data_IF_060233116456
#
_entry.id   IF_060233116456
#
_cell.length_a   1.000
_cell.length_b   1.000
_cell.length_c   1.000
_cell.angle_alpha   90.00
_cell.angle_beta   90.00
_cell.angle_gamma   90.00
#
_symmetry.space_group_name_H-M   'P 1'
#
loop_
_entity.id
_entity.type
_entity.pdbx_description
1 polymer ?
#
# COMPACT_ATOMS: atom_id res chain seq x y z
N UNK A 1 -11.97 -3.35 14.62
CA UNK A 1 -13.15 -2.69 15.20
C UNK A 1 -14.35 -2.78 15.27
N UNK A 2 -15.38 -3.15 16.24
CA UNK A 2 -16.48 -3.49 16.08
C UNK A 2 -17.48 -2.10 15.73
N UNK A 3 -18.19 -2.05 14.51
CA UNK A 3 -19.20 -1.10 14.55
C UNK A 3 -19.27 -0.02 14.16
N UNK A 4 -18.29 0.96 13.20
CA UNK A 4 -17.94 2.01 13.12
C UNK A 4 -18.13 3.07 14.56
N UNK A 5 -17.68 2.45 15.73
CA UNK A 5 -17.78 2.90 16.87
C UNK A 5 -17.07 4.04 17.02
N UNK A 6 -15.31 3.52 16.68
CA UNK A 6 -13.69 4.44 16.81
C UNK A 6 -13.80 5.47 15.25
N UNK A 7 -13.89 6.65 15.57
CA UNK A 7 -12.80 7.13 14.75
C UNK A 7 -11.24 7.58 14.74
N UNK A 8 -10.40 7.39 13.92
CA UNK A 8 -9.37 7.67 13.76
C UNK A 8 -8.85 8.88 13.00
N UNK A 9 -8.32 9.57 13.39
CA UNK A 9 -7.92 11.47 12.57
C UNK A 9 -6.77 11.90 12.77
N UNK A 10 -5.74 11.99 11.59
CA UNK A 10 -4.38 12.36 11.54
C UNK A 10 -4.74 13.90 11.41
N UNK A 11 -3.77 14.89 12.77
CA UNK A 11 -4.50 15.96 12.76
C UNK A 11 -2.77 16.82 12.45
N UNK A 12 -3.08 17.59 11.91
CA UNK A 12 -1.40 18.45 11.23
C UNK A 12 -0.40 17.53 10.95
N UNK A 13 -0.39 16.40 10.38
CA UNK A 13 0.95 15.50 10.35
C UNK A 13 1.41 15.19 11.26
N UNK A 14 1.21 15.07 12.87
CA UNK A 14 1.39 14.80 13.61
C UNK A 14 0.86 14.07 15.23
N UNK A 15 -0.30 13.96 14.79
CA UNK A 15 -1.08 13.77 15.62
C UNK A 15 -1.73 12.46 15.28
N UNK A 16 -2.21 11.29 15.73
CA UNK A 16 -2.67 10.45 16.16
C UNK A 16 -3.80 10.35 17.35
N UNK A 17 -4.88 10.55 16.30
CA UNK A 17 -6.06 10.89 17.57
C UNK A 17 -7.33 9.61 17.12
N UNK A 18 -8.09 9.15 18.80
CA UNK A 18 -8.88 8.25 18.50
C UNK A 18 -10.07 8.69 18.96
N UNK A 19 -11.05 8.96 18.30
CA UNK A 19 -12.50 8.92 19.33
C UNK A 19 -13.84 8.21 19.16
N UNK A 20 -14.53 8.33 20.02
CA UNK A 20 -15.65 7.57 20.21
C UNK A 20 -16.68 8.42 20.15
N UNK A 21 -17.53 7.73 19.18
CA UNK A 21 -18.37 8.50 18.13
C UNK A 21 -19.82 8.34 19.23
N UNK A 22 -19.79 7.56 20.20
CA UNK A 22 -20.71 6.66 20.67
C UNK A 22 -21.18 7.11 21.77
N UNK A 23 -19.95 8.12 22.40
CA UNK A 23 -19.62 8.52 23.81
C UNK A 23 -19.59 10.04 23.80
N UNK A 24 -20.65 10.40 24.52
CA UNK A 24 -21.35 12.12 24.43
C UNK A 24 -20.01 12.43 24.97
N UNK A 25 -18.89 13.56 24.85
CA UNK A 25 -18.43 14.13 25.09
C UNK A 25 -19.37 15.12 26.92
N UNK A 26 -18.36 14.61 27.62
CA UNK A 26 -18.73 15.58 29.21
C UNK A 26 -19.04 16.63 28.67
N UNK A 27 -20.27 17.70 29.38
CA UNK A 27 -20.57 19.31 28.80
C UNK A 27 -19.61 19.94 29.36
N UNK A 28 -18.76 20.84 28.63
CA UNK A 28 -17.71 21.66 29.15
C UNK A 28 -17.97 22.21 30.34
N UNK A 29 -17.22 21.99 31.35
CA UNK A 29 -17.32 22.46 32.52
C UNK A 29 -17.61 24.29 32.79
N UNK A 30 -18.87 24.72 32.29
CA UNK A 30 -19.16 25.60 32.15
C UNK A 30 -19.45 26.55 33.35
N UNK A 31 -18.45 27.53 33.82
CA UNK A 31 -18.49 28.72 34.66
C UNK A 31 -18.90 30.24 34.00
N UNK A 32 -19.12 30.00 32.56
CA UNK A 32 -19.71 31.16 31.60
C UNK A 32 -20.83 31.06 30.63
N UNK A 33 -21.47 31.84 31.55
CA UNK A 33 -22.89 31.94 30.87
C UNK A 33 -22.74 33.32 29.58
N UNK A 34 -22.57 33.34 28.56
CA UNK A 34 -22.81 33.98 27.62
C UNK A 34 -22.65 33.84 26.32
N UNK A 35 -23.75 33.61 25.61
CA UNK A 35 -24.53 33.72 24.41
C UNK A 35 -23.36 32.97 23.18
N UNK A 36 -23.83 32.19 22.96
CA UNK A 36 -24.01 31.45 21.49
C UNK A 36 -24.96 30.36 21.18
N UNK A 37 -25.81 30.60 19.65
CA UNK A 37 -26.68 29.48 19.48
C UNK A 37 -25.63 27.95 19.50
N UNK A 38 -25.02 27.52 20.48
CA UNK A 38 -24.84 26.21 20.45
C UNK A 38 -25.77 25.20 20.06
N UNK A 39 -25.40 24.81 18.41
CA UNK A 39 -26.05 23.49 17.97
C UNK A 39 -25.73 22.43 19.41
N UNK A 40 -26.66 22.17 19.99
CA UNK A 40 -26.92 21.07 20.89
C UNK A 40 -26.24 19.28 20.06
N UNK A 41 -24.91 19.45 18.97
CA UNK A 41 -24.57 18.71 18.64
C UNK A 41 -23.91 17.84 19.25
N UNK A 42 -24.31 16.35 19.10
CA UNK A 42 -23.34 15.26 19.45
C UNK A 42 -21.55 15.95 19.19
N UNK A 43 -20.74 15.60 20.09
CA UNK A 43 -19.48 16.11 20.10
C UNK A 43 -18.67 14.09 20.61
N UNK A 44 -17.97 13.76 19.51
CA UNK A 44 -17.20 12.69 19.97
C UNK A 44 -16.32 12.79 20.79
N UNK A 45 -16.24 11.59 22.18
CA UNK A 45 -15.18 11.97 23.21
C UNK A 45 -13.79 11.24 22.54
N UNK A 46 -12.36 12.26 22.77
CA UNK A 46 -11.47 12.18 22.31
C UNK A 46 -10.67 11.10 23.58
N UNK A 47 -10.23 9.55 23.30
CA UNK A 47 -9.86 8.71 23.87
C UNK A 47 -8.45 8.95 23.74
N UNK A 48 -7.77 9.01 22.62
CA UNK A 48 -6.51 8.87 22.71
C UNK A 48 -5.65 10.22 21.54
N UNK A 49 -4.51 10.49 22.21
CA UNK A 49 -3.91 11.21 21.20
C UNK A 49 -2.88 10.96 21.44
N UNK A 50 -1.97 10.50 20.16
CA UNK A 50 -0.34 9.82 20.20
C UNK A 50 0.34 10.57 19.14
N UNK A 51 1.59 11.09 19.64
CA UNK A 51 2.40 12.15 18.88
C UNK A 51 3.31 11.12 17.72
N UNK A 52 2.86 11.32 16.87
CA UNK A 52 3.58 10.56 15.81
C UNK A 52 4.39 11.71 15.31
N UNK A 53 5.34 11.56 14.84
CA UNK A 53 7.09 12.50 14.64
C UNK A 53 6.41 12.77 12.64
N UNK A 54 6.47 14.17 12.44
CA UNK A 54 5.96 14.62 11.51
C UNK A 54 5.83 13.95 10.35
N UNK A 55 4.71 13.14 10.06
CA UNK A 55 4.77 12.05 8.81
C UNK A 55 4.40 12.80 7.33
N UNK A 56 5.26 12.18 6.50
CA UNK A 56 5.15 12.54 4.79
C UNK A 56 3.70 12.10 4.36
N UNK A 57 3.84 10.63 4.81
CA UNK A 57 2.39 10.14 4.01
C UNK A 57 1.82 9.03 5.28
N UNK A 58 0.66 8.58 4.92
CA UNK A 58 0.05 7.26 5.38
C UNK A 58 0.38 5.93 4.33
N UNK A 59 0.91 5.41 4.76
CA UNK A 59 1.54 4.09 3.43
C UNK A 59 0.62 3.13 3.62
N UNK A 60 -0.25 2.80 4.54
CA UNK A 60 -1.31 1.52 4.73
C UNK A 60 -1.65 1.66 6.63
N UNK A 61 -2.91 1.40 5.71
CA UNK A 61 -3.85 1.10 7.16
C UNK A 61 -4.52 -0.67 7.20
N UNK A 62 -4.12 -1.66 7.88
CA UNK A 62 -4.52 -2.57 8.45
C UNK A 62 -6.06 -2.25 8.86
N UNK A 63 -7.14 -2.59 8.77
CA UNK A 63 -8.56 -2.80 8.62
C UNK A 63 -8.96 -3.22 9.57
N UNK A 64 -8.60 -4.72 10.04
CA UNK A 64 -8.79 -4.96 11.32
C UNK A 64 -7.51 -6.54 11.17
N UNK A 65 -6.79 -6.33 12.18
CA UNK A 65 -5.45 -7.75 12.70
C UNK A 65 -6.91 -8.81 13.21
N UNK A 66 -7.40 -8.04 14.06
CA UNK A 66 -8.34 -8.67 14.63
C UNK A 66 -10.02 -7.76 14.71
N UNK A 67 -10.85 -8.27 15.84
CA UNK A 67 -11.85 -7.26 16.11
C UNK A 67 -11.71 -5.84 16.85
N UNK A 68 -10.55 -5.98 17.17
CA UNK A 68 -10.00 -4.96 18.16
C UNK A 68 -8.64 -3.99 18.12
N UNK A 69 -8.24 -4.63 17.00
CA UNK A 69 -6.79 -4.22 16.10
C UNK A 69 -6.60 -3.82 15.33
N UNK A 70 -5.82 -2.56 14.89
CA UNK A 70 -5.86 -1.62 13.48
C UNK A 70 -4.52 -1.65 13.60
N UNK A 71 -3.91 -1.91 12.30
CA UNK A 71 -2.10 -1.41 12.27
C UNK A 71 -1.76 -0.48 11.85
N UNK A 72 -1.25 0.61 11.44
CA UNK A 72 -0.94 1.82 10.41
C UNK A 72 0.57 1.69 10.23
N UNK A 73 1.23 1.80 9.07
CA UNK A 73 2.51 1.90 8.25
C UNK A 73 2.56 3.50 8.13
N UNK A 74 3.36 4.47 8.86
CA UNK A 74 3.35 5.31 8.70
C UNK A 74 4.68 6.05 7.97
N UNK A 75 4.79 6.63 6.67
CA UNK A 75 6.18 7.13 6.17
C UNK A 75 6.51 8.47 6.80
N UNK A 76 7.79 8.41 7.28
CA UNK A 76 8.22 9.67 7.78
C UNK A 76 9.36 9.84 6.58
N UNK A 77 9.43 11.32 6.89
CA UNK A 77 10.90 11.91 6.04
C UNK A 77 11.80 12.01 7.74
N UNK A 78 13.04 11.14 7.86
CA UNK A 78 13.73 11.88 8.59
C UNK A 78 15.32 12.32 8.43
N UNK A 79 15.98 13.30 9.28
CA UNK A 79 17.68 13.18 8.48
C UNK A 79 17.82 11.93 8.42
N UNK A 80 18.82 11.89 7.69
CA UNK A 80 19.87 10.54 7.84
C UNK A 80 20.75 10.52 8.87
N UNK A 81 20.60 9.70 9.69
CA UNK A 81 21.88 9.69 10.66
C UNK A 81 23.27 9.56 9.97
N UNK A 82 24.36 10.24 11.12
CA UNK A 82 25.35 11.12 10.02
C UNK A 82 26.27 9.37 10.07
N UNK A 83 26.46 8.53 10.48
CA UNK A 83 26.59 7.10 10.62
C UNK A 83 26.51 6.53 8.81
N UNK A 84 25.06 6.75 9.20
CA UNK A 84 24.51 6.23 7.31
C UNK A 84 24.44 6.83 6.06
N UNK A 85 24.29 8.16 6.56
CA UNK A 85 24.74 9.21 5.25
C UNK A 85 27.05 9.55 5.11
N UNK A 86 27.66 9.25 6.13
CA UNK A 86 29.08 8.82 5.78
C UNK A 86 29.56 7.37 5.17
N UNK A 87 28.26 6.34 5.73
CA UNK A 87 28.88 5.18 5.04
C UNK A 87 28.34 4.94 3.15
N UNK A 88 27.29 5.42 3.14
CA UNK A 88 26.50 5.61 1.96
C UNK A 88 26.65 6.68 1.00
N UNK A 89 27.53 8.25 1.28
CA UNK A 89 27.93 8.72 0.63
C UNK A 89 26.23 9.53 0.40
N UNK A 90 25.28 9.82 1.16
CA UNK A 90 23.52 10.35 0.89
C UNK A 90 23.77 11.64 0.78
N UNK A 91 23.12 12.46 -0.40
CA UNK A 91 23.35 14.15 -0.47
C UNK A 91 21.88 13.64 1.50
N UNK A 92 22.60 14.45 2.34
CA UNK A 92 21.34 14.72 3.51
C UNK A 92 20.44 15.58 3.27
N UNK A 93 20.78 16.65 2.22
CA UNK A 93 19.62 18.02 1.69
C UNK A 93 18.33 16.99 2.10
N UNK A 94 18.09 15.84 0.97
CA UNK A 94 16.73 14.99 0.71
C UNK A 94 17.03 14.40 2.33
N UNK A 95 15.73 14.45 3.26
CA UNK A 95 15.49 13.26 4.11
C UNK A 95 14.69 11.99 3.45
N UNK A 96 15.31 10.91 4.36
CA UNK A 96 15.37 9.31 3.92
C UNK A 96 14.01 8.95 4.66
N UNK A 97 13.20 7.99 3.20
CA UNK A 97 11.81 7.27 4.18
C UNK A 97 12.11 6.68 5.70
N UNK A 98 11.12 7.13 6.08
CA UNK A 98 11.42 5.52 7.65
C UNK A 98 9.63 5.37 7.92
N UNK A 99 9.63 4.59 7.95
CA UNK A 99 8.81 3.68 8.10
C UNK A 99 8.52 3.18 9.95
N UNK A 100 7.43 3.64 10.23
CA UNK A 100 6.66 3.14 11.97
C UNK A 100 5.52 2.36 11.30
N UNK A 101 5.61 0.71 12.16
CA UNK A 101 4.82 -0.05 12.56
C UNK A 101 4.16 0.43 13.79
N UNK A 102 2.92 0.99 13.81
CA UNK A 102 1.94 0.89 15.15
C UNK A 102 1.35 0.38 14.88
N UNK A 103 0.40 -0.66 16.44
CA UNK A 103 -0.80 -0.97 16.36
C UNK A 103 -1.30 -0.29 17.01
N UNK A 104 -2.51 -0.01 17.15
CA UNK A 104 -3.76 0.30 17.52
C UNK A 104 -4.71 -0.48 18.38
N UNK A 105 -5.01 -1.10 19.56
CA UNK A 105 -5.66 -1.82 19.94
C UNK A 105 -6.59 -1.47 20.82
N UNK A 106 -7.84 -2.23 21.13
CA UNK A 106 -8.94 -1.84 22.01
C UNK A 106 -9.58 -2.86 22.76
N UNK A 107 -9.41 -2.60 24.03
CA UNK A 107 -9.76 -3.48 25.09
C UNK A 107 -10.79 -3.10 25.97
N UNK A 108 -11.91 -3.34 26.64
CA UNK A 108 -12.84 -3.33 27.60
C UNK A 108 -13.06 -1.30 27.37
N UNK A 109 -13.01 -1.17 26.05
CA UNK A 109 -13.23 0.84 25.94
C UNK A 109 -11.84 1.29 26.58
N UNK A 110 -10.54 1.06 26.65
CA UNK A 110 -9.21 1.59 26.91
C UNK A 110 -8.70 0.83 25.34
N UNK A 111 -8.23 2.40 25.15
CA UNK A 111 -6.99 2.39 23.65
C UNK A 111 -5.97 2.52 23.68
N UNK A 112 -5.36 1.61 23.41
CA UNK A 112 -3.68 1.51 23.61
C UNK A 112 -3.08 1.71 22.38
N UNK A 113 -1.84 2.56 22.24
CA UNK A 113 -1.08 2.53 20.98
C UNK A 113 0.26 2.31 21.62
N UNK A 114 1.29 1.22 20.45
CA UNK A 114 2.36 0.74 20.72
C UNK A 114 3.14 0.44 19.27
N UNK A 115 4.27 1.04 19.42
CA UNK A 115 5.31 1.10 18.19
C UNK A 115 6.06 -0.36 18.51
N UNK A 116 5.51 -1.15 17.21
CA UNK A 116 5.52 -2.45 16.59
C UNK A 116 7.50 -2.76 15.90
N UNK A 117 7.32 -1.59 15.10
CA UNK A 117 8.79 -1.76 14.71
C UNK A 117 9.08 -0.45 14.08
N UNK A 118 10.15 -0.08 13.55
CA UNK A 118 10.98 0.86 13.07
C UNK A 118 11.96 0.63 11.71
N UNK A 119 11.32 1.03 10.72
CA UNK A 119 12.63 0.60 9.29
C UNK A 119 12.85 2.14 8.22
N UNK A 120 14.12 2.50 8.54
CA UNK A 120 14.83 3.30 7.54
C UNK A 120 14.88 2.42 6.51
N UNK A 121 14.30 2.91 5.08
CA UNK A 121 14.64 2.27 4.00
C UNK A 121 15.52 3.12 3.50
N UNK A 122 16.61 2.87 2.95
CA UNK A 122 17.44 3.84 1.69
C UNK A 122 17.60 2.99 0.91
N UNK A 123 16.71 3.66 -0.07
CA UNK A 123 16.61 4.01 -1.60
C UNK A 123 15.36 5.26 -2.15
N UNK A 124 15.66 5.09 -3.42
CA UNK A 124 14.92 6.64 -3.89
C UNK A 124 13.80 7.13 -3.75
N UNK A 125 12.90 5.56 -4.04
CA UNK A 125 11.30 5.36 -4.55
C UNK A 125 11.43 3.78 -3.70
N UNK A 126 10.00 3.51 -3.18
CA UNK A 126 9.20 2.73 -2.57
C UNK A 126 8.09 2.53 -3.63
N UNK A 127 7.48 1.95 -4.48
CA UNK A 127 6.41 1.83 -5.09
C UNK A 127 5.48 1.50 -4.46
N UNK A 128 5.34 0.81 -3.64
CA UNK A 128 4.24 0.02 -2.78
C UNK A 128 4.67 -0.93 -1.32
N UNK A 129 3.97 -0.88 -0.41
CA UNK A 129 3.87 -1.16 0.57
C UNK A 129 2.73 -2.23 1.05
N UNK A 130 2.52 -3.76 0.99
CA UNK A 130 1.82 -4.19 1.23
C UNK A 130 1.71 -5.18 2.70
N UNK A 131 0.83 -5.13 3.80
CA UNK A 131 1.29 -6.36 4.69
C UNK A 131 0.80 -7.55 4.22
N UNK A 132 1.60 -8.13 4.89
CA UNK A 132 1.32 -9.57 4.24
C UNK A 132 1.06 -10.50 5.58
N UNK A 133 1.63 -10.47 6.60
CA UNK A 133 0.98 -11.35 8.08
C UNK A 133 1.05 -9.97 9.03
N UNK A 134 0.86 -10.67 10.55
CA UNK A 134 1.14 -9.86 11.27
C UNK A 134 2.18 -8.85 11.77
N UNK A 135 3.35 -9.08 11.38
CA UNK A 135 4.21 -8.59 11.74
C UNK A 135 5.14 -8.35 10.43
N UNK A 136 4.66 -8.81 9.34
CA UNK A 136 5.27 -9.15 7.97
C UNK A 136 4.61 -7.80 6.73
N UNK A 137 6.02 -7.01 6.76
CA UNK A 137 5.25 -5.94 5.51
C UNK A 137 6.33 -6.23 4.26
N UNK A 138 5.63 -6.29 3.03
CA UNK A 138 6.16 -6.68 1.48
C UNK A 138 6.77 -4.99 1.21
N UNK A 139 7.60 -4.49 1.00
CA UNK A 139 8.09 -3.28 0.14
C UNK A 139 8.75 -3.58 -1.25
N UNK A 140 7.92 -3.09 -2.36
CA UNK A 140 8.29 -3.33 -3.74
C UNK A 140 8.97 -1.69 -4.27
N UNK A 141 10.11 -1.92 -4.64
CA UNK A 141 10.22 -0.90 -5.71
C UNK A 141 10.37 -1.50 -7.59
N UNK A 142 11.02 -0.55 -8.56
CA UNK A 142 11.15 -0.65 -9.70
C UNK A 142 12.11 -2.30 -9.25
N UNK A 143 12.84 -2.27 -8.84
CA UNK A 143 14.43 -2.91 -8.76
C UNK A 143 14.06 -4.55 -7.79
N UNK A 144 13.72 -4.24 -6.92
CA UNK A 144 13.89 -4.49 -5.55
C UNK A 144 12.82 -5.31 -4.81
N UNK A 145 12.33 -6.47 -4.48
CA UNK A 145 11.25 -7.26 -3.19
C UNK A 145 12.24 -6.79 -1.90
N UNK A 146 11.40 -6.49 -0.73
CA UNK A 146 11.81 -5.99 0.81
C UNK A 146 10.70 -6.97 1.33
N UNK A 147 11.38 -8.41 2.28
CA UNK A 147 9.89 -8.58 3.29
C UNK A 147 10.80 -8.00 4.48
N UNK A 148 9.64 -7.42 5.62
CA UNK A 148 10.84 -6.99 6.50
C UNK A 148 9.18 -7.53 7.70
N UNK A 149 10.05 -8.51 8.84
CA UNK A 149 8.97 -8.92 9.64
C UNK A 149 9.66 -7.97 10.93
N UNK A 150 8.83 -6.87 11.47
CA UNK A 150 8.86 -6.23 12.47
C UNK A 150 9.28 -6.42 13.78
N UNK A 151 8.93 -7.69 14.52
CA UNK A 151 8.10 -8.60 15.29
C UNK A 151 9.87 -9.26 15.54
N UNK A 152 10.62 -9.65 14.80
CA UNK A 152 11.99 -10.25 14.87
C UNK A 152 12.69 -9.15 14.57
N UNK A 153 12.73 -7.75 13.98
CA UNK A 153 14.07 -6.76 13.31
C UNK A 153 14.70 -7.59 12.07
N UNK A 154 14.20 -8.43 11.58
CA UNK A 154 14.63 -9.51 10.33
C UNK A 154 14.23 -8.74 8.83
N UNK A 155 14.87 -9.14 7.95
CA UNK A 155 14.16 -8.45 6.43
C UNK A 155 15.04 -9.64 5.51
N UNK A 156 14.33 -9.50 4.33
CA UNK A 156 14.56 -10.53 3.21
C UNK A 156 14.66 -9.90 1.92
N UNK A 157 15.77 -9.57 1.52
CA UNK A 157 15.73 -8.75 0.29
C UNK A 157 16.64 -9.27 -0.87
N UNK A 158 15.71 -9.31 -2.50
CA UNK A 158 15.89 -9.49 -3.31
C UNK A 158 15.51 -8.94 -4.79
N UNK A 159 16.42 -9.03 -5.60
CA UNK A 159 16.18 -8.39 -7.23
C UNK A 159 15.27 -9.89 -8.08
N UNK A 160 14.60 -9.77 -8.81
CA UNK A 160 13.41 -10.15 -9.48
C UNK A 160 14.44 -10.12 -10.53
N UNK A 161 14.99 -11.62 -11.53
CA UNK A 161 15.62 -11.83 -12.65
C UNK A 161 14.12 -12.29 -13.76
N UNK A 162 13.27 -11.56 -13.81
CA UNK A 162 12.29 -12.45 -15.18
C UNK A 162 13.00 -11.90 -16.34
N UNK A 163 12.75 -12.78 -17.31
CA UNK A 163 13.50 -12.65 -18.51
C UNK A 163 12.35 -11.85 -19.54
N UNK A 164 13.34 -10.97 -20.18
CA UNK A 164 12.33 -9.81 -21.43
C UNK A 164 11.94 -9.26 -20.27
N UNK A 165 12.00 -8.60 -18.56
CA UNK A 165 11.72 -7.65 -17.49
C UNK A 165 10.01 -7.27 -17.81
N UNK A 166 9.38 -7.98 -18.10
CA UNK A 166 8.07 -7.22 -18.21
C UNK A 166 7.90 -6.56 -16.62
N UNK A 167 6.91 -5.54 -16.71
CA UNK A 167 6.52 -4.73 -15.56
C UNK A 167 5.97 -5.19 -15.05
N UNK A 168 6.54 -5.17 -13.61
CA UNK A 168 5.60 -5.94 -12.21
C UNK A 168 4.06 -4.26 -11.66
N UNK A 169 3.53 -4.93 -11.60
CA UNK A 169 2.34 -4.41 -11.81
C UNK A 169 1.01 -4.56 -10.57
N UNK A 170 1.31 -5.66 -10.14
CA UNK A 170 1.12 -6.08 -8.42
C UNK A 170 1.74 -7.22 -7.74
N UNK A 171 1.96 -7.20 -6.78
CA UNK A 171 2.43 -8.32 -5.53
C UNK A 171 1.51 -8.58 -4.53
N UNK A 172 2.26 -10.21 -4.21
CA UNK A 172 1.15 -11.01 -3.36
C UNK A 172 1.53 -11.63 -2.67
N UNK A 173 1.44 -12.58 -1.80
CA UNK A 173 2.36 -13.71 -0.70
C UNK A 173 1.46 -14.86 -0.57
N UNK A 174 2.16 -15.78 -1.11
CA UNK A 174 1.10 -17.21 -0.39
C UNK A 174 2.31 -17.88 0.31
N UNK A 175 2.44 -18.28 1.47
CA UNK A 175 2.95 -19.40 2.32
C UNK A 175 4.56 -18.55 2.42
N UNK A 176 5.52 -19.08 1.78
CA UNK A 176 6.94 -19.09 1.34
C UNK A 176 7.19 -18.35 0.38
N UNK A 177 5.77 -18.25 -0.89
CA UNK A 177 6.03 -17.63 -1.91
C UNK A 177 5.35 -16.19 -2.59
N UNK A 178 6.46 -15.24 -2.88
CA UNK A 178 5.98 -13.68 -3.60
C UNK A 178 5.77 -14.29 -4.65
N UNK A 179 4.36 -13.76 -5.21
CA UNK A 179 4.10 -13.82 -6.77
C UNK A 179 3.70 -12.50 -6.68
N UNK A 180 4.16 -12.36 -8.31
CA UNK A 180 4.49 -11.28 -8.76
C UNK A 180 3.22 -11.12 -10.29
N UNK A 181 2.74 -10.34 -10.33
CA UNK A 181 1.79 -10.06 -11.55
C UNK A 181 2.22 -8.87 -12.40
N UNK A 182 2.07 -9.86 -13.84
CA UNK A 182 2.12 -8.70 -14.83
C UNK A 182 1.60 -8.96 -15.70
N UNK A 183 1.95 -8.22 -17.51
CA UNK A 183 1.35 -8.44 -18.10
C UNK A 183 1.07 -9.82 -18.56
N UNK A 184 1.82 -10.61 -18.58
CA UNK A 184 1.77 -11.89 -19.43
C UNK A 184 1.32 -12.61 -17.92
N UNK A 185 1.02 -12.99 -16.94
CA UNK A 185 0.72 -13.73 -16.13
C UNK A 185 1.33 -13.42 -14.28
N UNK A 186 1.22 -14.61 -14.13
CA UNK A 186 1.61 -14.59 -12.37
C UNK A 186 2.88 -15.43 -12.40
N UNK A 187 4.17 -14.81 -11.70
CA UNK A 187 5.60 -15.39 -11.70
C UNK A 187 5.73 -15.43 -9.88
N UNK A 188 6.04 -17.21 -9.63
CA UNK A 188 6.25 -17.12 -8.28
C UNK A 188 7.92 -17.24 -7.88
N UNK A 189 7.86 -16.67 -6.73
CA UNK A 189 9.99 -16.90 -6.71
C UNK A 189 9.19 -17.14 -4.61
N UNK A 190 10.19 -18.27 -4.79
CA UNK A 190 10.21 -18.49 -3.27
C UNK A 190 11.57 -17.72 -2.30
N UNK A 191 10.68 -17.43 -1.63
CA UNK A 191 11.49 -16.04 -0.50
C UNK A 191 12.67 -16.54 0.23
N UNK A 192 13.76 -16.06 0.22
CA UNK A 192 15.06 -15.90 0.48
C UNK A 192 14.50 -15.63 2.42
N UNK A 193 15.68 -16.51 2.65
CA UNK A 193 15.72 -16.63 3.99
C UNK A 193 15.86 -14.80 4.63
N UNK A 194 14.98 -14.94 5.71
CA UNK A 194 15.61 -13.55 6.19
C UNK A 194 16.31 -13.69 7.08
N UNK A 195 17.25 -12.11 7.34
CA UNK A 195 18.78 -11.81 7.49
C UNK A 195 18.27 -10.65 9.22
N UNK A 196 18.61 -10.95 10.32
CA UNK A 196 18.70 -9.74 11.04
C UNK A 196 18.95 -8.03 10.63
N UNK A 197 18.24 -7.51 10.98
CA UNK A 197 18.38 -6.18 10.56
C UNK A 197 19.64 -5.72 11.99
N UNK A 198 20.46 -5.59 11.41
CA UNK A 198 21.83 -5.12 12.59
C UNK A 198 21.90 -3.36 13.07
N UNK A 199 21.18 -3.17 12.38
CA UNK A 199 20.70 -1.41 13.04
C UNK A 199 18.91 -1.17 12.34
N UNK A 200 18.56 -0.11 12.60
CA UNK A 200 17.26 -0.23 12.28
C UNK A 200 16.58 0.33 10.98
N UNK A 201 18.06 0.28 9.73
CA UNK A 201 18.18 0.54 8.75
C UNK A 201 18.34 -0.83 7.58
N UNK A 202 18.30 -0.60 6.34
CA UNK A 202 18.34 -1.18 5.48
C UNK A 202 18.81 -0.54 4.06
N UNK A 203 19.66 -0.78 3.59
CA UNK A 203 19.74 -0.01 1.96
C UNK A 203 19.48 -1.40 0.97
N UNK A 204 18.29 -1.17 0.24
CA UNK A 204 18.08 -1.55 -0.66
C UNK A 204 18.54 -1.42 -2.58
N UNK A 205 18.94 -2.93 -2.78
CA UNK A 205 19.69 -3.08 -3.92
C UNK A 205 19.25 -2.31 -4.81
N UNK A 206 19.84 -1.80 -6.30
CA UNK A 206 19.69 -0.89 -7.30
C UNK A 206 19.91 -2.09 -8.31
N UNK A 207 19.29 -2.12 -9.73
CA UNK A 207 20.17 -3.06 -10.94
C UNK A 207 21.24 -2.69 -11.48
N UNK A 208 21.78 -1.16 -10.90
CA UNK A 208 23.13 -0.71 -11.20
C UNK A 208 24.14 -0.98 -9.94
N UNK A 209 23.40 -1.49 -8.97
CA UNK A 209 24.15 -1.34 -7.60
C UNK A 209 24.06 -2.73 -6.82
N UNK A 210 23.58 -4.32 -7.56
CA UNK A 210 23.21 -5.20 -6.75
C UNK A 210 23.72 -6.04 -5.46
N UNK A 211 24.50 -5.08 -4.82
CA UNK A 211 25.22 -4.88 -3.34
C UNK A 211 24.40 -5.92 -2.52
N UNK A 212 25.07 -7.02 -2.11
CA UNK A 212 24.56 -7.91 -1.37
C UNK A 212 23.00 -8.43 -1.72
N UNK A 213 22.30 -8.70 -2.03
CA UNK A 213 21.29 -9.09 -2.67
C UNK A 213 21.34 -10.34 -3.30
N UNK A 214 20.59 -11.32 -3.34
CA UNK A 214 19.86 -12.35 -4.78
C UNK A 214 19.42 -11.90 -5.11
N UNK A 215 20.04 -12.29 -6.12
CA UNK A 215 19.13 -12.14 -7.94
C UNK A 215 18.08 -13.45 -8.36
N UNK A 216 17.13 -13.43 -8.22
CA UNK A 216 16.02 -14.55 -7.78
C UNK A 216 15.36 -14.54 -8.92
N UNK A 217 15.56 -16.07 -9.79
CA UNK A 217 14.93 -16.15 -10.94
C UNK A 217 13.12 -16.79 -10.31
N UNK A 218 11.93 -16.63 -11.29
CA UNK A 218 10.83 -17.56 -10.73
C UNK A 218 10.80 -18.83 -10.77
N UNK A 219 10.63 -19.62 -10.04
CA UNK A 219 10.44 -21.16 -9.41
C UNK A 219 8.87 -21.38 -10.62
N UNK A 220 8.05 -20.65 -10.79
CA UNK A 220 7.11 -21.06 -11.86
C UNK A 220 6.72 -19.85 -12.27
N UNK A 221 5.54 -20.19 -13.63
CA UNK A 221 5.16 -18.91 -14.09
C UNK A 221 3.69 -19.81 -14.84
N UNK A 222 2.87 -18.86 -14.41
CA UNK A 222 1.45 -19.21 -14.72
C UNK A 222 1.09 -18.18 -15.83
N UNK A 223 0.65 -18.52 -16.98
CA UNK A 223 0.02 -17.36 -18.20
C UNK A 223 -1.17 -16.98 -18.32
N UNK A 224 -1.90 -15.69 -17.97
CA UNK A 224 -3.17 -15.27 -18.06
C UNK A 224 -3.66 -16.04 -19.64
N UNK A 225 -4.87 -16.25 -19.02
CA UNK A 225 -5.65 -16.61 -20.54
C UNK A 225 -5.51 -15.78 -21.80
N UNK A 226 -5.58 -14.33 -21.35
CA UNK A 226 -5.33 -13.47 -22.21
C UNK A 226 -4.33 -12.45 -22.57
N UNK A 227 -3.36 -12.42 -23.10
CA UNK A 227 -2.28 -11.45 -23.13
C UNK A 227 -2.84 -9.88 -22.90
N UNK A 228 -2.28 -9.08 -22.05
CA UNK A 228 -2.42 -7.93 -21.39
C UNK A 228 -1.61 -7.03 -22.17
N UNK A 229 -1.97 -5.87 -22.43
CA UNK A 229 -1.28 -4.72 -22.68
C UNK A 229 -0.98 -3.81 -21.36
N UNK A 230 -0.22 -4.17 -20.57
CA UNK A 230 -0.38 -3.20 -19.25
C UNK A 230 1.01 -2.30 -19.20
N UNK A 231 0.47 -1.14 -19.85
CA UNK A 231 1.31 0.40 -19.14
C UNK A 231 1.31 0.45 -17.32
N UNK A 232 2.35 1.04 -17.75
CA UNK A 232 3.16 1.66 -16.74
C UNK A 232 2.50 2.64 -15.46
N UNK A 233 1.17 2.72 -15.55
CA UNK A 233 -0.46 3.38 -15.41
C UNK A 233 -1.32 2.58 -15.14
N UNK A 234 -1.32 1.39 -15.54
CA UNK A 234 -2.69 1.11 -15.64
C UNK A 234 -2.86 -0.09 -14.01
N UNK A 235 -4.05 -0.14 -13.73
CA UNK A 235 -4.32 -0.80 -12.28
C UNK A 235 -4.57 -2.26 -12.48
N UNK A 236 -3.56 -2.37 -11.50
CA UNK A 236 -3.72 -3.88 -11.05
C UNK A 236 -4.45 -4.00 -9.22
N UNK A 237 -6.00 -4.28 -9.47
CA UNK A 237 -6.70 -4.47 -7.97
C UNK A 237 -5.97 -5.46 -7.91
N UNK A 238 -4.66 -5.08 -6.68
CA UNK A 238 -4.28 -6.55 -6.10
C UNK A 238 -5.51 -7.46 -5.11
N UNK A 239 -5.27 -8.51 -4.35
CA UNK A 239 -5.79 -9.42 -3.37
C UNK A 239 -6.62 -8.70 -2.74
N UNK A 240 -5.64 -8.21 -2.07
CA UNK A 240 -6.10 -6.87 -0.60
C UNK A 240 -7.75 -6.25 -0.69
N UNK A 241 -7.59 -5.67 -1.94
CA UNK A 241 -8.94 -4.54 -2.61
C UNK A 241 -9.78 -5.96 -2.75
N UNK A 242 -9.80 -6.76 -3.55
CA UNK A 242 -10.83 -7.63 -4.11
C UNK A 242 -11.21 -8.75 -2.98
N UNK A 243 -10.21 -9.01 -2.26
CA UNK A 243 -10.50 -10.20 -0.93
C UNK A 243 -10.06 -9.73 0.45
N UNK A 244 -10.55 -8.50 0.95
CA UNK A 244 -9.49 -8.09 1.94
C UNK A 244 -9.35 -9.02 3.41
N UNK A 245 -10.51 -10.15 2.94
CA UNK A 245 -9.97 -11.59 4.02
C UNK A 245 -8.85 -12.56 3.59
N UNK A 246 -8.73 -12.26 2.50
CA UNK A 246 -7.14 -13.41 1.84
C UNK A 246 -6.51 -14.13 2.85
N UNK A 247 -6.19 -12.95 3.64
CA UNK A 247 -4.79 -13.36 4.69
C UNK A 247 -5.19 -15.35 5.52
N UNK A 248 -6.80 -15.46 5.91
CA UNK A 248 -7.73 -16.45 6.88
C UNK A 248 -7.33 -17.09 5.99
N UNK A 249 -6.37 -17.72 5.35
CA UNK A 249 -6.23 -19.11 4.99
C UNK A 249 -6.96 -19.34 3.36
N UNK A 250 -6.84 -19.08 2.54
CA UNK A 250 -7.93 -19.15 1.15
C UNK A 250 -6.95 -19.53 0.08
N UNK A 251 -6.10 -20.60 -0.21
CA UNK A 251 -5.73 -21.13 -1.74
C UNK A 251 -6.22 -19.98 -2.80
N UNK A 252 -7.28 -19.52 -2.50
CA UNK A 252 -7.75 -18.63 -3.72
C UNK A 252 -7.85 -17.10 -3.76
N UNK A 253 -7.33 -16.74 -4.92
CA UNK A 253 -7.54 -15.38 -4.69
C UNK A 253 -8.09 -14.55 -5.51
N UNK A 254 -8.21 -13.47 -5.58
CA UNK A 254 -8.81 -12.60 -6.37
C UNK A 254 -8.06 -11.49 -7.08
N UNK A 255 -7.72 -11.55 -8.09
CA UNK A 255 -7.52 -9.64 -8.48
C UNK A 255 -7.79 -9.44 -10.08
N UNK A 256 -7.96 -8.02 -10.10
CA UNK A 256 -8.67 -7.36 -11.59
C UNK A 256 -6.94 -6.66 -12.11
N UNK A 257 -7.17 -6.91 -13.70
CA UNK A 257 -6.63 -5.91 -14.48
C UNK A 257 -7.23 -5.29 -15.12
N UNK A 258 -7.18 -3.60 -14.81
CA UNK A 258 -8.20 -2.65 -15.65
C UNK A 258 -7.35 -2.39 -17.10
N UNK A 259 -7.72 -2.31 -18.22
CA UNK A 259 -6.97 -1.80 -19.51
C UNK A 259 -7.27 -0.64 -19.28
N UNK A 260 -6.77 0.23 -20.15
CA UNK A 260 -7.22 1.62 -20.15
C UNK A 260 -6.80 1.94 -21.90
N UNK A 261 -7.45 2.84 -22.55
CA UNK A 261 -7.16 3.75 -23.59
C UNK A 261 -5.70 4.27 -23.86
N UNK A 262 -4.99 3.90 -24.92
CA UNK A 262 -3.79 4.69 -24.92
C UNK A 262 -3.63 6.11 -25.49
N UNK A 263 -2.77 6.75 -24.65
CA UNK A 263 -2.46 8.13 -24.60
C UNK A 263 -1.81 8.28 -25.70
N UNK A 264 -2.86 8.68 -26.88
CA UNK A 264 -1.82 9.73 -28.10
C UNK A 264 -1.54 11.23 -27.50
N UNK A 265 -0.35 11.44 -28.13
CA UNK A 265 0.22 12.69 -28.49
C UNK A 265 -0.50 13.26 -29.47
N UNK A 266 0.32 14.60 -29.79
CA UNK A 266 -0.61 15.68 -30.36
C UNK A 266 0.14 15.31 -31.96
N UNK A 267 1.04 13.93 -31.73
CA UNK A 267 1.51 13.15 -33.01
C UNK A 267 1.30 12.01 -33.42
N UNK A 268 -0.06 11.52 -32.12
CA UNK A 268 -0.51 10.22 -32.54
C UNK A 268 0.47 9.00 -32.03
N UNK A 269 1.60 9.71 -31.64
CA UNK A 269 2.48 8.34 -30.81
C UNK A 269 1.57 8.16 -29.42
N UNK A 270 1.70 6.81 -28.97
CA UNK A 270 1.51 6.46 -27.80
C UNK A 270 2.53 6.68 -26.80
N UNK A 271 1.82 7.84 -25.30
CA UNK A 271 2.59 8.47 -24.32
C UNK A 271 1.71 7.60 -23.09
N UNK A 272 3.42 7.06 -22.34
CA UNK A 272 3.17 6.80 -20.84
C UNK A 272 3.64 7.63 -19.78
N UNK A 273 3.67 9.23 -19.95
CA UNK A 273 4.10 10.02 -18.96
C UNK A 273 3.03 11.22 -18.69
N UNK A 274 1.85 11.03 -18.94
CA UNK A 274 0.39 11.48 -18.95
C UNK A 274 -0.12 11.02 -17.46
N UNK A 275 0.10 11.92 -16.45
CA UNK A 275 -0.69 12.21 -15.09
C UNK A 275 -2.29 12.11 -15.12
N UNK A 276 -3.00 12.00 -16.50
CA UNK A 276 -4.11 12.74 -16.97
C UNK A 276 -5.14 10.98 -16.67
N UNK A 277 -6.16 10.97 -15.76
CA UNK A 277 -7.45 9.98 -15.98
C UNK A 277 -7.23 9.34 -17.11
N UNK A 278 -6.86 8.05 -17.55
CA UNK A 278 -7.39 7.56 -18.27
C UNK A 278 -8.69 6.75 -18.13
N UNK A 279 -9.63 6.77 -19.71
CA UNK A 279 -10.74 5.85 -19.40
C UNK A 279 -10.31 4.37 -18.95
N UNK A 280 -11.18 3.52 -18.60
CA UNK A 280 -11.08 1.88 -18.47
C UNK A 280 -11.70 1.57 -19.75
N UNK A 281 -11.10 0.85 -20.51
CA UNK A 281 -11.83 -0.18 -21.68
C UNK A 281 -12.56 -1.38 -21.06
N UNK A 282 -11.58 -2.04 -20.29
CA UNK A 282 -11.67 -3.21 -20.16
C UNK A 282 -11.24 -3.86 -18.80
N UNK A 283 -12.01 -3.95 -18.22
CA UNK A 283 -11.86 -4.93 -16.81
C UNK A 283 -11.84 -6.53 -16.59
N UNK A 284 -10.58 -6.73 -16.31
CA UNK A 284 -10.46 -8.79 -16.27
C UNK A 284 -10.33 -8.71 -14.63
N UNK A 285 -11.11 -10.20 -14.62
CA UNK A 285 -11.17 -10.74 -12.78
C UNK A 285 -10.30 -12.06 -13.15
N UNK A 286 -9.04 -12.28 -12.33
CA UNK A 286 -8.36 -13.46 -12.44
C UNK A 286 -8.69 -14.67 -10.89
N UNK A 287 -8.89 -15.74 -10.79
CA UNK A 287 -9.11 -16.18 -9.80
C UNK A 287 -7.56 -17.22 -9.83
N UNK A 288 -6.88 -16.97 -8.90
CA UNK A 288 -5.63 -17.68 -8.57
C UNK A 288 -5.48 -18.62 -7.63
N UNK A 289 -5.43 -19.74 -7.74
CA UNK A 289 -5.49 -20.84 -6.84
C UNK A 289 -3.72 -21.49 -6.54
N UNK A 290 -3.33 -21.08 -5.45
CA UNK A 290 -2.12 -21.87 -4.65
C UNK A 290 -2.28 -22.99 -4.48
N UNK A 291 -1.21 -23.82 -5.11
CA UNK A 291 -0.79 -25.15 -4.23
C UNK A 291 0.27 -25.25 -3.54
N UNK A 292 0.36 -24.95 -2.74
CA UNK A 292 1.40 -24.81 -1.41
C UNK A 292 2.59 -26.12 -1.28
N UNK A 293 1.66 -27.35 -1.98
CA UNK A 293 2.43 -28.46 -1.97
C UNK A 293 3.22 -28.82 -3.28
N UNK A 294 2.81 -28.15 -4.46
CA UNK A 294 3.00 -28.33 -5.50
C UNK A 294 3.26 -26.59 -6.40
N UNK A 295 4.12 -25.53 -5.94
CA UNK A 295 3.43 -24.25 -6.70
C UNK A 295 3.09 -24.56 -8.20
N UNK A 296 4.21 -25.47 -9.06
CA UNK A 296 3.99 -24.80 -10.42
C UNK A 296 2.75 -25.82 -10.85
N UNK A 297 1.80 -26.34 -9.94
CA UNK A 297 0.72 -26.66 -10.43
C UNK A 297 -0.08 -25.81 -9.97
N UNK A 298 -0.35 -24.79 -9.33
CA UNK A 298 -1.48 -23.86 -9.27
C UNK A 298 -2.08 -23.39 -10.27
N UNK A 299 -3.45 -22.58 -10.70
CA UNK A 299 -3.68 -22.39 -11.53
C UNK A 299 -3.93 -20.57 -11.45
N UNK A 300 -4.37 -20.33 -12.40
CA UNK A 300 -5.20 -18.92 -12.80
C UNK A 300 -5.75 -19.29 -14.25
N UNK A 301 -7.18 -18.62 -13.35
CA UNK A 301 -8.21 -18.64 -13.93
C UNK A 301 -9.38 -17.27 -14.98
N UNK A 302 -9.73 -16.76 -16.00
CA UNK A 302 -10.38 -15.90 -16.03
C UNK A 302 -11.85 -15.95 -15.41
N UNK A 303 -12.03 -15.60 -14.53
CA UNK A 303 -13.37 -15.50 -14.15
C UNK A 303 -14.53 -14.90 -14.75
N UNK A 304 -13.73 -13.31 -15.30
CA UNK A 304 -15.00 -12.26 -15.46
C UNK A 304 -14.22 -11.35 -16.63
N UNK A 305 -14.66 -11.22 -17.95
CA UNK A 305 -14.41 -10.02 -18.71
C UNK A 305 -15.29 -9.29 -19.00
N UNK A 306 -14.94 -7.78 -18.89
CA UNK A 306 -15.96 -6.94 -19.21
C UNK A 306 -15.44 -5.41 -19.95
N UNK A 307 -16.28 -5.14 -21.24
CA UNK A 307 -15.69 -4.13 -21.54
C UNK A 307 -16.60 -2.53 -21.12
N UNK A 308 -15.79 -2.00 -20.80
CA UNK A 308 -16.82 -0.45 -20.11
C UNK A 308 -16.98 0.21 -21.49
N UNK A 309 -18.66 0.13 -21.73
CA UNK A 309 -19.29 0.80 -22.69
C UNK A 309 -19.20 2.32 -22.69
N UNK A 310 -18.74 3.05 -23.38
CA UNK A 310 -18.80 4.90 -23.17
C UNK A 310 -20.57 4.73 -23.25
N UNK A 311 -20.88 5.57 -22.37
CA UNK A 311 -22.09 6.26 -22.67
C UNK A 311 -22.37 7.17 -24.14
N UNK A 312 -22.92 7.13 -25.42
CA UNK A 312 -22.95 7.58 -26.38
C UNK A 312 -23.21 9.20 -26.48
N UNK A 313 -22.50 9.92 -26.50
CA UNK A 313 -22.25 10.99 -26.16
C UNK A 313 -21.52 11.86 -25.52
N UNK A 314 -20.12 11.37 -24.49
CA UNK A 314 -19.17 11.47 -24.04
C UNK A 314 -17.96 11.31 -24.70
N UNK A 315 -17.73 12.75 -25.46
CA UNK A 315 -16.84 13.12 -26.23
C UNK A 315 -15.50 13.09 -24.89
N UNK A 316 -14.78 13.19 -24.81
CA UNK A 316 -13.32 13.41 -23.76
C UNK A 316 -13.41 15.15 -24.12
N UNK A 317 -13.95 15.98 -23.66
CA UNK A 317 -13.94 17.37 -23.13
C UNK A 317 -12.59 17.82 -23.13
N UNK A 318 -11.98 18.23 -24.63
CA UNK A 318 -10.46 18.70 -24.65
C UNK A 318 -10.70 20.06 -23.45
N UNK A 319 -9.53 19.58 -22.51
CA UNK A 319 -8.80 20.70 -21.37
C UNK A 319 -8.57 22.37 -22.55
N UNK A 320 -8.78 22.92 -21.80
CA UNK A 320 -8.70 24.36 -22.83
C UNK A 320 -7.29 24.42 -22.90
N UNK A 321 -6.12 24.79 -23.50
CA UNK A 321 -4.52 24.70 -24.07
C UNK A 321 -4.02 26.24 -22.71
N UNK A 322 -3.58 25.42 -21.92
CA UNK A 322 -3.27 26.54 -20.64
C UNK A 322 -3.81 26.33 -19.39
N UNK A 323 -4.57 25.56 -18.83
CA UNK A 323 -5.17 25.19 -17.41
C UNK A 323 -3.77 24.12 -17.22
N UNK A 324 -3.14 25.04 -16.00
CA UNK A 324 -2.11 23.90 -15.18
C UNK A 324 -3.24 24.12 -14.00
N UNK A 325 -3.91 22.19 -13.51
CA UNK A 325 -4.61 22.19 -12.73
C UNK A 325 -3.14 21.78 -11.62
N UNK A 326 -3.11 23.28 -10.83
CA UNK A 326 -2.74 22.73 -9.36
C UNK A 326 -3.22 21.78 -8.55
N UNK A 327 -2.83 20.69 -8.82
CA UNK A 327 -3.24 18.95 -8.09
C UNK A 327 -2.46 19.77 -6.36
N UNK A 328 -3.42 20.00 -5.67
CA UNK A 328 -3.50 20.38 -4.37
C UNK A 328 -3.45 18.68 -3.62
N UNK A 329 -2.20 18.36 -2.58
CA UNK A 329 -1.90 17.01 -2.58
C UNK A 329 -3.08 16.50 -1.92
N UNK A 330 -4.01 15.57 -2.53
CA UNK A 330 -5.46 14.51 -2.41
C UNK A 330 -4.45 13.73 -1.67
N UNK A 331 -4.72 14.21 -0.37
CA UNK A 331 -4.49 12.85 0.77
C UNK A 331 -5.88 11.97 0.44
N UNK A 332 -5.79 10.95 0.12
CA UNK A 332 -6.91 10.06 -0.31
C UNK A 332 -7.27 9.56 1.17
N UNK A 333 -8.00 10.21 1.76
CA UNK A 333 -8.70 10.17 2.46
C UNK A 333 -10.19 9.11 1.96
N UNK A 334 -9.27 7.58 2.44
CA UNK A 334 -10.04 6.17 2.27
C UNK A 334 -10.89 5.94 3.53
N UNK A 335 -11.88 6.59 3.51
CA UNK A 335 -13.64 6.27 3.97
C UNK A 335 -13.85 5.12 4.21
N UNK A 336 -12.87 4.20 5.17
CA UNK A 336 -13.51 3.32 5.18
C UNK A 336 -14.39 2.64 6.20
N UNK A 337 -16.02 3.09 5.62
CA UNK A 337 -17.08 2.53 5.74
C UNK A 337 -17.37 0.71 6.05
N UNK A 338 -16.79 0.00 7.26
CA UNK A 338 -17.17 -1.25 7.35
C UNK A 338 -18.51 -1.40 7.40
N UNK A 339 -19.20 -2.13 6.11
CA UNK A 339 -20.24 -2.59 6.07
C UNK A 339 -20.30 -3.71 6.48
N UNK A 340 -21.41 -3.79 7.02
CA UNK A 340 -21.89 -5.02 8.27
C UNK A 340 -21.78 -6.20 7.58
#
# INVERSE_FOLDING_TARGET
>A
MPGGRYLVTFQQLKWLSVWDLRQPSPPPSTSSPENDDQLEGFRPTLLLRHNIAPFDSLAYIDSCVDGNTVRFLIKQLCEVPEEISSALNLDTSEGVPTYDLLQLSTQDGNVSIERLGRLIIVYPEVKYSLALSESEILFQTEDATMIWDASQSQASVWLIDIEDTPEICGVFTFSNHVLYITAKGVYGVERPPSQPIGEDWIVLPTSVEPRAAATLRPSFFIPHELEHTIDSGDQVSGPNVCNPRFREHHEEVFYEITEFEPLMDVDGKVTTKSKQTRDPISVYRYLFTFDSSHPEKSTLKLTESAAVSRPPGSSPKSLPPGAEVELAPVLHARMMMLRR
#
